data_IF_072425035868
#
_entry.id   IF_072425035868
#
_cell.length_a   1.000
_cell.length_b   1.000
_cell.length_c   1.000
_cell.angle_alpha   90.00
_cell.angle_beta   90.00
_cell.angle_gamma   90.00
#
_symmetry.space_group_name_H-M   'P 1'
#
loop_
_entity.id
_entity.type
_entity.pdbx_description
1 polymer ?
#
# COMPACT_ATOMS: atom_id res chain seq x y z
N UNK A 1 -21.02 -20.56 11.46
CA UNK A 1 -22.29 -20.49 10.54
C UNK A 1 -22.13 -21.44 9.58
N UNK A 2 -21.21 -22.54 9.43
CA UNK A 2 -21.27 -23.55 8.70
C UNK A 2 -22.53 -24.69 9.06
N UNK A 3 -22.35 -24.83 9.98
CA UNK A 3 -23.79 -26.00 10.39
C UNK A 3 -25.42 -25.64 10.23
N UNK A 4 -25.90 -24.34 9.54
CA UNK A 4 -27.59 -23.65 9.36
C UNK A 4 -27.37 -23.91 8.30
N UNK A 5 -26.85 -24.09 6.70
CA UNK A 5 -27.23 -24.29 5.85
C UNK A 5 -27.74 -25.44 5.42
N UNK A 6 -27.77 -26.85 5.84
CA UNK A 6 -27.88 -28.15 5.49
C UNK A 6 -29.27 -28.37 6.03
N UNK A 7 -29.45 -27.16 7.50
CA UNK A 7 -30.57 -27.43 8.18
C UNK A 7 -31.72 -26.74 7.64
N UNK A 8 -31.81 -25.52 6.51
CA UNK A 8 -32.35 -24.61 5.96
C UNK A 8 -33.09 -25.21 4.93
N UNK A 9 -31.64 -26.31 4.37
CA UNK A 9 -32.41 -26.96 3.13
C UNK A 9 -32.90 -28.10 3.55
N UNK A 10 -32.91 -28.77 4.52
CA UNK A 10 -33.39 -30.10 4.74
C UNK A 10 -35.11 -29.19 5.49
N UNK A 11 -34.97 -28.11 6.17
CA UNK A 11 -36.45 -27.74 6.22
C UNK A 11 -37.41 -27.65 5.04
N UNK A 12 -36.22 -26.22 3.96
CA UNK A 12 -37.12 -26.31 2.39
C UNK A 12 -38.16 -27.72 1.97
N UNK A 13 -36.59 -28.84 2.04
CA UNK A 13 -37.11 -30.47 1.20
C UNK A 13 -38.30 -31.55 2.73
N UNK A 14 -38.25 -30.90 3.58
CA UNK A 14 -39.23 -31.58 4.35
C UNK A 14 -40.66 -30.78 4.30
N UNK A 15 -40.78 -29.34 3.91
CA UNK A 15 -42.03 -28.90 3.84
C UNK A 15 -42.81 -29.12 2.59
N UNK A 16 -41.87 -29.47 1.24
CA UNK A 16 -42.25 -30.18 -0.23
C UNK A 16 -42.94 -31.68 0.45
N UNK A 17 -42.31 -32.44 0.61
CA UNK A 17 -42.21 -33.61 1.37
C UNK A 17 -43.82 -33.90 1.97
N UNK A 18 -44.09 -32.81 2.81
CA UNK A 18 -45.17 -33.33 3.80
C UNK A 18 -46.76 -32.41 2.67
N UNK A 19 -46.45 -31.84 1.61
CA UNK A 19 -47.39 -31.30 0.79
C UNK A 19 -48.19 -32.48 0.27
N UNK A 20 -47.66 -33.78 -0.14
CA UNK A 20 -48.21 -34.80 -0.58
C UNK A 20 -48.82 -35.68 0.12
N UNK A 21 -48.35 -35.80 1.29
CA UNK A 21 -49.41 -36.56 2.65
C UNK A 21 -50.52 -36.73 3.07
N UNK A 22 -51.19 -35.24 2.53
CA UNK A 22 -52.71 -35.04 3.10
C UNK A 22 -53.86 -35.99 1.85
N UNK A 23 -53.84 -37.19 1.91
CA UNK A 23 -55.09 -37.99 1.91
C UNK A 23 -55.60 -38.73 2.49
N UNK A 24 -56.28 -38.69 3.41
CA UNK A 24 -57.16 -39.62 4.24
C UNK A 24 -57.33 -40.97 3.90
N UNK A 25 -56.81 -41.97 5.07
CA UNK A 25 -57.01 -43.09 4.21
C UNK A 25 -57.74 -43.69 5.46
N UNK A 26 -59.67 -43.88 5.36
CA UNK A 26 -59.85 -44.77 6.15
C UNK A 26 -60.32 -45.98 5.92
N UNK A 27 -59.46 -47.31 7.06
CA UNK A 27 -59.37 -48.20 6.58
C UNK A 27 -61.11 -48.93 7.35
N UNK A 28 -61.92 -49.55 6.78
CA UNK A 28 -62.29 -50.76 6.83
C UNK A 28 -63.54 -51.27 6.01
N UNK A 29 -63.60 -52.44 5.89
CA UNK A 29 -64.46 -53.15 4.56
C UNK A 29 -65.91 -52.94 4.84
N UNK A 30 -67.02 -53.75 4.30
CA UNK A 30 -67.35 -54.51 3.65
C UNK A 30 -68.07 -54.35 2.08
N UNK A 31 -67.68 -54.89 1.04
CA UNK A 31 -67.78 -55.70 -0.14
C UNK A 31 -69.37 -55.90 -0.03
N UNK A 32 -69.56 -55.57 -1.46
CA UNK A 32 -70.69 -56.88 -2.40
C UNK A 32 -70.12 -56.27 -3.88
N UNK A 33 -70.60 -57.10 -4.70
CA UNK A 33 -70.37 -56.96 -6.33
C UNK A 33 -70.77 -56.68 -7.33
N UNK A 34 -70.04 -56.16 -8.05
CA UNK A 34 -70.50 -56.46 -9.68
C UNK A 34 -69.98 -56.01 -10.99
N UNK A 35 -69.71 -56.38 -12.21
CA UNK A 35 -68.97 -56.18 -13.27
C UNK A 35 -70.00 -54.94 -13.74
N UNK A 36 -69.91 -54.14 -14.89
CA UNK A 36 -68.20 -53.92 -15.56
C UNK A 36 -68.29 -52.88 -16.21
N UNK A 37 -67.28 -52.34 -17.19
CA UNK A 37 -66.65 -53.04 -18.59
C UNK A 37 -65.37 -52.57 -18.67
N UNK A 38 -64.98 -52.39 -19.71
CA UNK A 38 -63.20 -52.29 -20.35
C UNK A 38 -63.81 -51.41 -21.53
N UNK A 39 -63.11 -49.94 -21.06
CA UNK A 39 -62.79 -49.55 -22.87
C UNK A 39 -61.56 -48.47 -23.30
N UNK A 40 -60.95 -48.85 -24.16
CA UNK A 40 -59.67 -47.85 -24.03
C UNK A 40 -59.72 -46.60 -23.84
N UNK A 41 -58.98 -45.28 -23.95
CA UNK A 41 -58.27 -44.40 -24.40
C UNK A 41 -57.65 -44.62 -25.83
N UNK A 42 -58.71 -43.72 -26.53
CA UNK A 42 -57.45 -43.46 -27.85
C UNK A 42 -57.77 -41.93 -28.10
N UNK A 43 -56.55 -40.93 -28.39
CA UNK A 43 -56.67 -39.71 -28.88
C UNK A 43 -56.86 -39.20 -29.83
N UNK A 44 -57.20 -38.33 -30.48
CA UNK A 44 -57.38 -37.68 -31.93
C UNK A 44 -57.54 -36.58 -31.61
N UNK A 45 -56.22 -35.67 -32.03
CA UNK A 45 -55.72 -34.43 -31.71
C UNK A 45 -56.31 -33.40 -33.13
N UNK A 46 -57.50 -32.46 -32.47
CA UNK A 46 -57.83 -31.68 -33.54
C UNK A 46 -57.38 -30.64 -33.77
N UNK A 47 -56.54 -29.99 -34.75
CA UNK A 47 -55.62 -28.92 -34.65
C UNK A 47 -56.76 -28.35 -36.00
N UNK A 48 -56.91 -26.72 -35.15
CA UNK A 48 -58.32 -26.00 -35.68
C UNK A 48 -57.17 -25.16 -36.77
N UNK A 49 -57.63 -25.06 -38.08
CA UNK A 49 -58.06 -24.16 -39.18
C UNK A 49 -59.31 -23.35 -39.74
N UNK A 50 -59.15 -21.99 -39.26
CA UNK A 50 -59.56 -21.31 -40.39
C UNK A 50 -61.39 -21.31 -40.98
N UNK A 51 -62.06 -20.22 -41.09
CA UNK A 51 -62.76 -19.84 -41.30
C UNK A 51 -64.46 -20.12 -41.36
N UNK A 52 -65.20 -19.06 -40.88
CA UNK A 52 -66.55 -19.48 -40.92
C UNK A 52 -67.68 -19.74 -41.99
N UNK A 53 -68.95 -20.30 -41.93
CA UNK A 53 -69.28 -20.58 -43.34
C UNK A 53 -70.77 -20.32 -42.68
N UNK A 54 -72.02 -19.64 -43.57
CA UNK A 54 -73.31 -19.31 -43.17
C UNK A 54 -74.18 -21.08 -42.65
N UNK A 55 -75.23 -20.64 -41.81
CA UNK A 55 -76.15 -21.57 -41.58
C UNK A 55 -77.22 -21.86 -43.02
N UNK A 56 -77.67 -23.06 -42.72
CA UNK A 56 -79.10 -23.51 -43.06
C UNK A 56 -79.77 -24.15 -41.63
N UNK A 57 -80.95 -23.95 -41.97
CA UNK A 57 -82.60 -24.08 -40.64
C UNK A 57 -82.74 -25.40 -40.85
N UNK A 58 -83.50 -25.65 -39.66
CA UNK A 58 -84.71 -27.00 -39.77
C UNK A 58 -83.97 -28.26 -39.61
N UNK A 59 -84.11 -28.95 -38.85
CA UNK A 59 -86.01 -29.05 -37.91
C UNK A 59 -85.60 -30.19 -36.63
N UNK A 60 -86.13 -29.64 -35.68
CA UNK A 60 -86.82 -30.06 -34.20
C UNK A 60 -86.06 -31.56 -33.80
N UNK A 61 -84.87 -30.84 -33.03
CA UNK A 61 -84.33 -31.88 -31.62
C UNK A 61 -84.95 -30.49 -30.59
N UNK A 62 -85.54 -31.26 -29.32
CA UNK A 62 -84.92 -30.18 -28.35
C UNK A 62 -84.03 -30.69 -27.90
N UNK A 63 -82.93 -30.23 -27.94
CA UNK A 63 -81.33 -30.38 -27.45
C UNK A 63 -81.85 -29.88 -25.70
N UNK A 64 -81.70 -30.84 -24.81
CA UNK A 64 -81.58 -30.25 -23.61
C UNK A 64 -80.31 -30.19 -23.26
N UNK A 65 -79.81 -29.19 -23.26
CA UNK A 65 -78.25 -28.28 -23.16
C UNK A 65 -78.45 -28.21 -21.48
N UNK A 66 -77.83 -30.08 -21.24
CA UNK A 66 -77.35 -29.94 -19.64
C UNK A 66 -76.05 -29.76 -19.87
N UNK A 67 -76.09 -28.13 -18.89
CA UNK A 67 -75.21 -27.29 -18.77
C UNK A 67 -74.91 -28.48 -17.24
N UNK A 68 -74.16 -29.33 -17.27
CA UNK A 68 -72.80 -29.99 -16.34
C UNK A 68 -72.29 -28.65 -16.19
N UNK A 69 -72.96 -28.48 -14.78
CA UNK A 69 -72.23 -26.98 -14.23
C UNK A 69 -70.68 -28.40 -13.55
N UNK A 70 -69.82 -28.13 -13.81
CA UNK A 70 -68.44 -28.24 -13.90
C UNK A 70 -68.80 -28.09 -12.06
N UNK A 71 -68.40 -29.54 -11.14
CA UNK A 71 -68.45 -29.24 -9.88
C UNK A 71 -67.53 -27.99 -9.64
N UNK A 72 -67.46 -27.00 -8.61
CA UNK A 72 -66.90 -25.77 -8.12
C UNK A 72 -65.78 -26.33 -7.43
N UNK A 73 -65.11 -27.39 -8.22
CA UNK A 73 -64.11 -27.79 -6.99
C UNK A 73 -62.85 -26.49 -7.32
N UNK A 74 -63.07 -26.20 -5.88
CA UNK A 74 -62.58 -24.43 -5.39
C UNK A 74 -61.12 -24.16 -5.94
N UNK A 75 -61.27 -22.83 -6.73
CA UNK A 75 -60.47 -22.36 -7.25
C UNK A 75 -58.76 -22.82 -7.04
N UNK A 76 -58.02 -23.80 -7.96
CA UNK A 76 -56.67 -24.69 -7.51
C UNK A 76 -55.68 -23.43 -7.62
N UNK A 77 -55.78 -22.85 -6.35
CA UNK A 77 -55.36 -21.22 -6.07
C UNK A 77 -53.27 -22.19 -6.15
N UNK A 78 -53.31 -23.15 -5.47
CA UNK A 78 -52.01 -23.82 -5.62
C UNK A 78 -51.28 -23.96 -6.84
N UNK A 79 -52.00 -24.32 -8.17
CA UNK A 79 -51.63 -24.21 -9.55
C UNK A 79 -51.04 -22.61 -10.06
N UNK A 80 -51.51 -21.63 -9.62
CA UNK A 80 -51.59 -20.11 -9.55
C UNK A 80 -50.27 -19.46 -8.46
N UNK A 81 -50.33 -19.94 -7.38
CA UNK A 81 -49.45 -19.58 -6.55
C UNK A 81 -48.36 -19.77 -6.79
N UNK A 82 -48.05 -21.32 -6.70
CA UNK A 82 -46.89 -21.85 -7.01
C UNK A 82 -45.87 -21.71 -7.68
N UNK A 83 -46.24 -20.94 -9.48
CA UNK A 83 -45.38 -20.18 -10.02
C UNK A 83 -45.16 -18.87 -9.47
N UNK A 84 -45.52 -18.33 -9.32
CA UNK A 84 -45.07 -16.98 -8.22
C UNK A 84 -44.02 -17.19 -7.37
N UNK A 85 -44.40 -18.02 -6.26
CA UNK A 85 -43.44 -18.35 -5.14
C UNK A 85 -42.31 -18.98 -5.89
N UNK A 86 -42.15 -20.07 -6.38
CA UNK A 86 -41.06 -20.66 -7.59
C UNK A 86 -40.39 -19.40 -8.31
N UNK A 87 -40.76 -18.04 -8.90
CA UNK A 87 -40.44 -17.04 -9.24
C UNK A 87 -39.77 -16.23 -7.79
N UNK A 88 -40.49 -16.23 -7.06
CA UNK A 88 -39.83 -15.36 -6.06
C UNK A 88 -38.61 -16.07 -4.85
N UNK A 89 -38.68 -17.55 -5.00
CA UNK A 89 -37.43 -18.33 -4.24
C UNK A 89 -36.54 -18.40 -5.39
N UNK A 90 -36.47 -18.13 -7.31
CA UNK A 90 -35.49 -18.39 -7.60
C UNK A 90 -34.46 -17.05 -7.37
N UNK A 91 -35.49 -15.58 -7.20
CA UNK A 91 -35.11 -14.66 -7.10
C UNK A 91 -34.28 -14.58 -6.03
N UNK A 92 -34.88 -15.52 -4.82
CA UNK A 92 -34.15 -15.18 -3.21
C UNK A 92 -32.74 -15.78 -3.20
N UNK A 93 -32.94 -16.94 -3.86
CA UNK A 93 -31.52 -18.17 -4.05
C UNK A 93 -30.44 -17.26 -5.04
N UNK A 94 -31.06 -16.37 -6.04
CA UNK A 94 -29.73 -15.76 -7.05
C UNK A 94 -29.52 -14.55 -5.92
N UNK A 95 -30.07 -13.65 -5.36
CA UNK A 95 -30.00 -12.64 -4.48
C UNK A 95 -28.73 -13.56 -3.30
N UNK A 96 -28.91 -14.45 -2.75
CA UNK A 96 -28.44 -15.31 -1.18
C UNK A 96 -26.87 -15.24 -2.30
N UNK A 97 -26.90 -16.18 -3.21
CA UNK A 97 -25.63 -16.73 -4.28
C UNK A 97 -24.53 -15.46 -4.11
N UNK A 98 -25.55 -14.78 -5.13
CA UNK A 98 -24.66 -13.37 -5.36
C UNK A 98 -24.46 -12.68 -4.06
N UNK A 99 -24.67 -12.53 -2.78
CA UNK A 99 -24.52 -11.75 -1.26
C UNK A 99 -23.60 -12.92 -0.75
N UNK A 100 -23.33 -13.87 -0.72
CA UNK A 100 -22.38 -14.66 -0.21
C UNK A 100 -20.99 -14.57 -1.02
N UNK A 101 -21.21 -14.57 -2.75
CA UNK A 101 -20.04 -14.34 -3.67
C UNK A 101 -19.45 -13.17 -3.27
N UNK A 102 -20.06 -11.74 -3.35
CA UNK A 102 -19.61 -10.56 -3.18
C UNK A 102 -19.16 -10.57 -1.89
N UNK A 103 -19.21 -10.72 -0.44
CA UNK A 103 -18.91 -11.56 0.60
C UNK A 103 -17.83 -11.36 0.79
N UNK A 104 -17.62 -12.93 0.34
CA UNK A 104 -16.78 -13.53 0.06
C UNK A 104 -15.43 -12.90 -0.77
N UNK A 105 -15.75 -12.09 -1.72
CA UNK A 105 -14.64 -11.43 -2.41
C UNK A 105 -14.24 -10.57 -1.73
N UNK A 106 -14.81 -9.03 -0.98
CA UNK A 106 -14.54 -8.48 0.08
C UNK A 106 -13.90 -9.31 1.22
N UNK A 107 -14.31 -10.28 1.67
CA UNK A 107 -13.05 -11.09 2.52
C UNK A 107 -12.10 -11.07 2.12
N UNK A 108 -11.52 -11.50 0.79
CA UNK A 108 -10.47 -11.87 0.11
C UNK A 108 -9.64 -10.62 0.14
N UNK A 109 -10.19 -9.98 -0.34
CA UNK A 109 -9.80 -8.50 -0.55
C UNK A 109 -9.03 -7.67 0.47
N UNK A 110 -9.99 -7.47 1.66
CA UNK A 110 -9.76 -7.10 2.90
C UNK A 110 -8.28 -7.96 3.59
N UNK A 111 -8.68 -9.13 3.39
CA UNK A 111 -7.24 -10.01 3.83
C UNK A 111 -6.58 -9.61 2.83
N UNK A 112 -6.23 -9.67 2.03
CA UNK A 112 -5.02 -8.82 0.90
C UNK A 112 -4.52 -7.42 1.65
N UNK A 113 -5.36 -6.72 1.99
CA UNK A 113 -5.19 -5.70 2.80
C UNK A 113 -3.89 -5.61 3.87
N UNK A 114 -4.65 -6.67 5.09
CA UNK A 114 -3.93 -6.99 5.97
C UNK A 114 -2.91 -7.47 5.99
N UNK A 115 -2.47 -8.72 4.59
CA UNK A 115 -1.30 -9.22 4.24
C UNK A 115 -0.58 -7.70 4.22
N UNK A 116 -0.66 -7.17 2.79
CA UNK A 116 0.03 -6.56 2.34
C UNK A 116 0.72 -5.12 3.62
N UNK A 117 -0.11 -4.62 4.24
CA UNK A 117 0.40 -3.96 5.62
C UNK A 117 1.45 -4.72 6.72
N UNK A 118 1.17 -6.26 6.82
CA UNK A 118 2.22 -6.85 7.30
C UNK A 118 3.41 -6.85 6.24
N UNK A 119 3.41 -7.08 5.34
CA UNK A 119 4.51 -7.09 4.43
C UNK A 119 5.16 -5.62 4.44
N UNK A 120 4.48 -4.51 4.56
CA UNK A 120 4.80 -3.08 4.56
C UNK A 120 5.48 -3.15 5.98
N UNK A 121 5.22 -3.62 6.95
CA UNK A 121 6.00 -3.39 8.27
C UNK A 121 7.80 -4.43 8.26
N UNK A 122 7.54 -5.66 7.39
CA UNK A 122 9.05 -5.99 7.02
C UNK A 122 9.73 -5.21 6.48
N UNK A 123 9.00 -4.20 5.21
CA UNK A 123 10.26 -3.42 4.09
C UNK A 123 10.55 -2.41 4.37
N UNK A 124 9.18 -1.52 5.83
CA UNK A 124 9.95 -0.48 6.45
C UNK A 124 11.44 -0.85 7.44
N UNK A 125 11.01 -2.07 8.40
CA UNK A 125 12.52 -2.63 8.92
C UNK A 125 13.55 -2.98 8.52
N UNK A 126 13.40 -3.26 6.89
CA UNK A 126 14.84 -3.70 6.79
C UNK A 126 15.35 -1.63 5.78
N UNK A 127 14.41 -0.98 5.24
CA UNK A 127 15.15 0.45 5.07
C UNK A 127 15.52 0.91 6.43
N UNK A 128 15.00 0.70 7.50
CA UNK A 128 15.60 1.29 8.80
C UNK A 128 16.94 0.86 8.92
N UNK A 129 16.82 -0.30 8.79
CA UNK A 129 18.38 -0.85 8.47
C UNK A 129 19.58 -0.43 7.54
N UNK A 130 19.30 -0.48 6.70
CA UNK A 130 20.11 0.34 5.30
C UNK A 130 20.13 1.33 5.97
N UNK A 131 19.09 2.40 6.28
CA UNK A 131 19.35 3.69 6.47
C UNK A 131 20.42 4.29 7.77
N UNK A 132 20.59 2.99 8.98
CA UNK A 132 21.32 2.63 9.70
C UNK A 132 22.65 2.69 9.29
N UNK A 133 22.88 1.22 8.54
CA UNK A 133 24.03 1.29 7.75
C UNK A 133 25.01 2.31 7.12
N UNK A 134 23.53 3.05 6.32
CA UNK A 134 24.40 4.02 5.52
C UNK A 134 25.06 4.93 6.34
N UNK A 135 24.11 5.50 7.25
CA UNK A 135 24.63 6.71 8.39
C UNK A 135 25.92 6.48 9.28
N UNK A 136 26.19 5.00 9.86
CA UNK A 136 27.58 4.23 10.50
C UNK A 136 28.67 4.48 9.12
N UNK A 137 28.12 4.47 7.98
CA UNK A 137 29.09 4.58 7.14
C UNK A 137 29.79 6.24 6.83
N UNK A 138 29.18 7.25 6.99
CA UNK A 138 28.61 8.62 6.44
C UNK A 138 30.11 9.10 7.79
N UNK A 139 31.49 8.91 7.33
CA UNK A 139 32.35 9.47 8.14
C UNK A 139 33.24 10.47 7.71
N UNK A 140 33.54 11.33 8.97
CA UNK A 140 34.18 12.95 8.86
C UNK A 140 36.14 12.57 8.87
N UNK A 141 36.16 11.20 8.56
CA UNK A 141 37.93 10.88 8.36
C UNK A 141 38.07 10.78 6.96
N UNK A 142 37.00 9.78 6.63
CA UNK A 142 37.42 9.51 5.11
C UNK A 142 36.03 9.59 3.99
N UNK A 143 37.37 10.54 2.55
CA UNK A 143 36.05 11.21 1.69
C UNK A 143 35.34 9.81 0.70
N UNK A 144 34.55 8.90 1.40
CA UNK A 144 33.68 8.08 1.05
C UNK A 144 32.17 8.39 0.88
N UNK A 145 31.73 8.24 -0.46
CA UNK A 145 29.90 8.60 -0.44
C UNK A 145 29.43 6.89 -0.75
N UNK A 146 29.14 6.67 0.60
CA UNK A 146 28.31 5.34 0.42
C UNK A 146 27.36 5.08 -0.33
N UNK A 147 26.95 3.97 -0.68
CA UNK A 147 25.95 3.96 -0.99
C UNK A 147 24.10 3.81 -0.88
N UNK A 148 23.55 4.64 -0.67
CA UNK A 148 21.76 4.19 -0.56
C UNK A 148 21.45 2.91 -1.08
N UNK A 149 20.81 2.10 -0.29
CA UNK A 149 20.03 0.87 -1.07
C UNK A 149 18.78 1.67 -0.96
N UNK A 150 17.75 2.20 -1.23
CA UNK A 150 16.68 2.55 -1.40
C UNK A 150 15.75 1.64 -1.73
N UNK A 151 14.63 0.77 -1.03
CA UNK A 151 14.22 -0.06 -1.46
C UNK A 151 13.06 0.57 -1.99
N UNK A 152 12.54 -0.15 -3.24
CA UNK A 152 11.59 0.18 -4.37
C UNK A 152 10.34 0.18 -3.83
N UNK A 153 10.55 -1.18 -3.11
CA UNK A 153 8.89 -1.43 -2.76
C UNK A 153 8.05 -0.87 -1.52
N UNK A 154 8.77 0.07 -1.20
CA UNK A 154 8.59 0.83 0.15
C UNK A 154 7.70 1.78 -0.56
N UNK A 155 7.99 2.07 -1.64
CA UNK A 155 7.06 3.09 -2.80
C UNK A 155 5.48 3.20 -2.82
N UNK A 156 4.80 2.21 -2.25
CA UNK A 156 3.63 2.01 -1.97
C UNK A 156 2.52 1.43 -3.18
N UNK A 157 3.36 1.46 -4.61
CA UNK A 157 2.88 1.10 -5.52
C UNK A 157 2.03 -0.45 -5.38
N UNK A 158 2.04 -1.50 -4.96
CA UNK A 158 1.04 -2.50 -4.14
C UNK A 158 -0.03 -2.18 -3.68
N UNK A 159 -0.69 -0.80 -2.99
CA UNK A 159 -1.64 -0.45 -2.20
C UNK A 159 -2.30 0.60 -3.76
N UNK A 160 -1.42 0.53 -4.57
CA UNK A 160 -2.05 1.25 -5.81
C UNK A 160 -3.11 0.44 -6.54
N UNK A 161 -3.22 -1.05 -6.56
CA UNK A 161 -4.02 -2.04 -6.78
C UNK A 161 -4.51 -2.25 -5.89
N UNK A 162 -5.18 -1.78 -4.62
CA UNK A 162 -6.73 -2.02 -3.67
C UNK A 162 -7.33 -0.69 -3.83
N UNK A 163 -8.64 -1.62 -3.83
CA UNK A 163 -9.87 -0.34 -3.70
C UNK A 163 -10.45 -0.11 -2.35
N UNK A 164 -10.29 0.72 -1.73
CA UNK A 164 -10.53 1.91 -0.42
C UNK A 164 -12.53 1.57 0.05
N UNK A 165 -13.16 1.20 -0.93
CA UNK A 165 -14.37 0.43 -0.97
C UNK A 165 -14.33 -0.70 -0.35
N UNK A 166 -13.41 -1.06 -0.86
CA UNK A 166 -13.17 -2.87 -0.57
C UNK A 166 -12.66 -3.31 1.19
N UNK A 167 -11.94 -2.42 1.31
CA UNK A 167 -11.43 -2.03 2.32
C UNK A 167 -12.66 -1.38 3.76
N UNK A 168 -12.93 -0.37 3.07
CA UNK A 168 -14.40 -0.21 3.68
C UNK A 168 -15.29 -1.21 4.44
N UNK A 169 -15.62 -2.20 3.00
CA UNK A 169 -17.09 -2.72 3.35
C UNK A 169 -15.92 -3.94 4.50
N UNK A 170 -14.90 -4.46 3.84
CA UNK A 170 -14.33 -5.19 4.55
C UNK A 170 -14.09 -5.03 6.38
N UNK A 171 -13.92 -3.55 6.85
CA UNK A 171 -13.87 -3.16 7.91
C UNK A 171 -15.41 -3.14 8.38
N UNK A 172 -16.12 -2.75 7.96
CA UNK A 172 -17.49 -3.30 8.24
C UNK A 172 -18.30 -4.34 8.81
N UNK A 173 -17.35 -5.74 7.72
CA UNK A 173 -17.83 -6.73 8.18
C UNK A 173 -17.57 -7.46 9.66
N UNK A 174 -16.14 -7.26 9.69
CA UNK A 174 -15.30 -7.42 10.86
C UNK A 174 -15.93 -6.54 12.21
N UNK A 175 -15.30 -5.50 12.16
CA UNK A 175 -16.00 -4.72 13.26
C UNK A 175 -17.51 -4.17 13.77
N UNK A 176 -18.14 -4.29 12.75
CA UNK A 176 -19.54 -4.08 12.82
C UNK A 176 -20.44 -5.92 13.07
N UNK A 177 -21.58 -5.60 13.52
CA UNK A 177 -22.81 -6.23 13.22
C UNK A 177 -22.71 -6.17 12.13
N UNK A 178 -23.16 -6.97 10.27
CA UNK A 178 -23.61 -6.16 9.19
C UNK A 178 -24.79 -5.33 9.02
N UNK A 179 -24.95 -4.49 8.29
CA UNK A 179 -26.03 -3.87 8.82
C UNK A 179 -27.37 -4.25 8.86
N UNK A 180 -27.46 -5.60 7.92
CA UNK A 180 -28.58 -6.04 8.06
C UNK A 180 -28.85 -7.06 9.33
N UNK A 181 -27.97 -7.03 10.19
CA UNK A 181 -28.14 -7.33 11.64
C UNK A 181 -28.40 -6.32 12.71
N UNK A 182 -28.17 -4.84 12.29
CA UNK A 182 -28.74 -3.87 12.89
C UNK A 182 -30.01 -3.55 13.21
N UNK A 183 -30.79 -4.48 13.85
CA UNK A 183 -32.09 -4.14 13.77
C UNK A 183 -32.31 -3.39 14.40
N UNK A 184 -32.09 -2.44 15.56
CA UNK A 184 -32.14 -1.38 16.71
C UNK A 184 -31.65 -0.19 16.65
N UNK A 185 -30.87 -0.24 15.80
CA UNK A 185 -30.40 1.49 16.20
C UNK A 185 -30.84 2.75 15.36
N UNK A 186 -30.65 3.72 16.46
CA UNK A 186 -31.11 4.94 15.98
C UNK A 186 -30.36 5.24 14.89
N UNK A 187 -30.56 6.48 14.09
CA UNK A 187 -29.89 7.19 13.08
C UNK A 187 -28.16 7.54 13.61
N UNK A 188 -28.41 8.21 14.58
CA UNK A 188 -27.26 8.73 15.44
C UNK A 188 -26.18 7.24 15.64
N UNK A 189 -26.69 6.25 16.25
CA UNK A 189 -25.85 5.18 16.44
C UNK A 189 -25.31 4.65 14.98
N UNK A 190 -25.98 4.56 13.95
CA UNK A 190 -25.62 3.92 12.86
C UNK A 190 -24.65 4.74 12.07
N UNK A 191 -24.90 6.41 12.21
CA UNK A 191 -24.12 7.40 11.75
C UNK A 191 -22.79 7.30 12.21
N UNK A 192 -23.04 7.04 13.53
CA UNK A 192 -21.01 7.12 14.43
C UNK A 192 -20.24 5.73 13.98
N UNK A 193 -21.17 4.55 13.80
CA UNK A 193 -20.36 3.57 13.80
C UNK A 193 -20.29 3.16 12.33
N UNK A 194 -20.36 4.05 11.12
CA UNK A 194 -20.43 4.19 10.30
C UNK A 194 -18.83 4.90 9.94
N UNK A 195 -18.98 6.16 10.61
CA UNK A 195 -17.89 7.18 10.68
C UNK A 195 -17.01 6.11 11.39
N UNK A 196 -17.01 5.90 12.02
CA UNK A 196 -15.62 4.62 12.86
C UNK A 196 -15.16 4.01 11.78
N UNK A 197 -15.92 3.50 11.02
CA UNK A 197 -15.31 2.74 9.73
C UNK A 197 -14.71 3.39 8.57
N UNK A 198 -15.02 4.52 8.45
CA UNK A 198 -14.84 5.43 7.81
C UNK A 198 -13.14 5.69 7.71
N UNK A 199 -13.36 6.33 9.33
CA UNK A 199 -12.16 6.91 10.25
C UNK A 199 -10.75 6.03 10.17
N UNK A 200 -11.02 4.49 10.47
CA UNK A 200 -10.06 3.44 10.28
C UNK A 200 -9.46 3.16 9.08
N UNK A 201 -10.38 3.45 7.71
CA UNK A 201 -10.17 3.64 6.03
C UNK A 201 -9.28 4.82 6.31
N UNK A 202 -10.07 5.57 6.49
CA UNK A 202 -8.83 7.27 6.11
C UNK A 202 -7.66 7.06 7.01
N UNK A 203 -7.15 6.72 8.22
CA UNK A 203 -5.79 6.72 8.80
C UNK A 203 -5.21 5.73 7.83
N UNK A 204 -5.82 4.39 7.46
CA UNK A 204 -5.10 3.58 6.95
C UNK A 204 -4.16 4.17 5.30
N UNK A 205 -5.24 5.16 4.70
CA UNK A 205 -4.68 5.53 3.45
C UNK A 205 -3.37 6.53 3.90
N UNK A 206 -3.69 7.29 5.19
CA UNK A 206 -3.10 8.51 5.64
C UNK A 206 -1.59 7.50 5.98
N UNK A 207 -1.26 6.50 6.86
CA UNK A 207 -0.05 5.75 6.85
C UNK A 207 0.41 5.41 5.92
N UNK A 208 -0.14 4.80 4.77
CA UNK A 208 0.73 4.43 3.91
C UNK A 208 1.24 5.87 2.98
N UNK A 209 0.13 7.02 3.19
CA UNK A 209 0.81 8.48 2.41
C UNK A 209 1.92 8.85 2.83
N UNK A 210 1.87 8.31 4.26
CA UNK A 210 3.29 9.01 5.07
C UNK A 210 4.77 8.07 4.59
N UNK A 211 4.32 6.79 4.53
CA UNK A 211 5.13 5.89 4.14
C UNK A 211 6.08 6.37 2.75
N UNK A 212 4.94 6.45 1.80
CA UNK A 212 5.41 6.76 0.21
C UNK A 212 5.90 8.16 0.24
N UNK A 213 5.48 9.37 1.20
CA UNK A 213 6.18 10.70 1.22
C UNK A 213 7.63 10.37 1.77
N UNK A 214 7.78 9.31 3.51
CA UNK A 214 9.23 9.26 3.67
C UNK A 214 10.16 8.31 2.45
N UNK A 215 9.53 7.54 1.49
CA UNK A 215 10.53 7.40 0.74
C UNK A 215 10.97 8.12 -0.56
N UNK A 216 10.00 8.85 -0.55
CA UNK A 216 10.25 9.75 -1.62
C UNK A 216 11.53 10.91 -1.34
N UNK A 217 11.22 11.25 0.19
CA UNK A 217 12.31 12.12 0.84
C UNK A 217 13.78 11.59 1.28
N UNK A 218 13.82 10.16 0.93
CA UNK A 218 14.96 9.71 1.16
C UNK A 218 15.85 9.82 -0.05
N UNK A 219 15.29 9.79 -1.27
CA UNK A 219 15.53 10.14 -2.33
C UNK A 219 16.31 11.30 -2.46
N UNK A 220 15.29 12.25 -2.37
CA UNK A 220 15.42 13.76 -2.43
C UNK A 220 17.02 14.72 -1.66
N UNK A 221 16.85 13.81 -0.45
CA UNK A 221 17.49 14.17 0.51
C UNK A 221 19.00 13.31 0.07
N UNK A 222 19.30 12.29 -0.43
CA UNK A 222 20.61 11.89 -1.04
C UNK A 222 20.61 12.71 -1.85
N UNK A 223 19.88 13.01 -3.63
CA UNK A 223 20.40 13.65 -4.31
C UNK A 223 21.14 14.92 -3.94
N UNK A 224 20.38 15.93 -3.05
CA UNK A 224 20.57 16.56 -2.35
C UNK A 224 22.51 16.79 -1.64
N UNK A 225 22.46 16.25 -0.88
CA UNK A 225 23.85 15.66 -0.37
C UNK A 225 24.89 15.47 -1.41
N UNK A 226 24.60 14.51 -2.45
CA UNK A 226 25.57 14.31 -3.94
C UNK A 226 25.96 15.20 -4.52
N UNK A 227 24.59 16.26 -4.83
CA UNK A 227 25.14 17.53 -5.39
C UNK A 227 25.91 18.16 -4.78
N UNK A 228 25.41 18.71 -3.23
CA UNK A 228 26.43 19.99 -2.52
C UNK A 228 27.61 19.28 -1.99
N UNK A 229 27.55 17.91 -1.94
CA UNK A 229 29.11 17.40 -1.26
C UNK A 229 30.24 17.15 -3.05
N UNK A 230 29.78 16.90 -4.35
CA UNK A 230 30.06 17.06 -5.41
C UNK A 230 30.96 18.67 -5.92
N UNK A 231 29.72 19.56 -5.79
CA UNK A 231 30.01 21.20 -5.34
C UNK A 231 31.46 21.31 -4.56
N UNK A 232 31.43 21.72 -3.38
CA UNK A 232 32.11 21.73 -2.54
C UNK A 232 33.78 20.67 -2.72
N UNK A 233 33.68 19.47 -3.44
CA UNK A 233 34.64 18.73 -3.94
C UNK A 233 34.89 19.39 -5.14
N UNK A 234 34.67 19.67 -5.94
CA UNK A 234 35.02 20.56 -7.18
C UNK A 234 35.75 21.80 -6.54
N UNK A 235 35.01 22.72 -5.79
CA UNK A 235 35.60 23.79 -4.75
C UNK A 235 37.54 23.37 -4.62
N UNK A 236 36.81 22.31 -3.84
CA UNK A 236 38.09 22.34 -3.42
C UNK A 236 39.22 22.37 -3.73
N UNK A 237 38.98 20.76 -5.42
CA UNK A 237 40.15 20.66 -6.18
C UNK A 237 40.27 22.26 -6.85
N UNK A 238 39.79 23.20 -7.35
CA UNK A 238 40.23 24.43 -7.80
C UNK A 238 40.99 25.22 -6.57
N UNK A 239 40.38 25.53 -5.46
CA UNK A 239 40.98 26.26 -4.49
C UNK A 239 43.12 25.42 -4.11
N UNK A 240 42.50 23.93 -4.43
CA UNK A 240 44.07 23.42 -4.07
C UNK A 240 44.70 23.49 -5.18
N UNK A 241 44.63 23.82 -6.61
CA UNK A 241 45.21 24.37 -7.41
C UNK A 241 45.75 25.48 -7.78
N UNK A 242 44.99 26.61 -6.61
CA UNK A 242 45.24 27.75 -6.86
C UNK A 242 46.54 27.86 -5.48
N UNK A 243 46.03 27.11 -4.12
CA UNK A 243 47.11 26.87 -3.43
C UNK A 243 48.76 26.40 -4.35
N UNK A 244 48.85 25.71 -5.15
CA UNK A 244 49.78 24.91 -5.84
C UNK A 244 50.20 26.03 -6.33
N UNK A 245 50.25 26.83 -7.37
CA UNK A 245 50.23 27.65 -7.77
C UNK A 245 51.25 28.85 -6.63
N UNK A 246 50.32 29.83 -6.08
CA UNK A 246 50.77 30.45 -4.65
C UNK A 246 52.05 29.68 -3.46
N UNK A 247 52.18 28.79 -3.69
CA UNK A 247 52.90 27.79 -2.85
C UNK A 247 54.38 27.97 -3.37
N UNK A 248 54.13 27.85 -4.61
CA UNK A 248 55.75 27.82 -6.07
C UNK A 248 55.53 29.39 -6.08
N UNK A 249 54.95 30.74 -5.80
CA UNK A 249 55.31 31.99 -5.87
C UNK A 249 55.20 32.40 -5.01
N UNK A 250 55.37 31.76 -3.36
CA UNK A 250 56.20 32.24 -1.86
C UNK A 250 57.05 31.65 -2.13
N UNK A 251 57.63 30.12 -2.52
CA UNK A 251 59.13 29.84 -2.37
C UNK A 251 60.00 30.74 -2.76
N UNK A 252 59.55 31.38 -4.77
CA UNK A 252 60.47 31.93 -5.45
C UNK A 252 60.90 33.06 -5.42
N UNK A 253 59.60 34.04 -4.05
CA UNK A 253 60.44 35.14 -3.58
C UNK A 253 61.01 34.97 -2.65
N UNK A 254 61.24 34.40 -1.77
CA UNK A 254 62.75 34.06 -1.02
C UNK A 254 63.36 33.48 -1.52
N UNK A 255 63.67 32.94 -2.93
CA UNK A 255 64.51 31.91 -3.53
C UNK A 255 65.23 33.08 -3.96
N UNK A 256 64.74 33.95 -4.54
CA UNK A 256 65.00 35.34 -4.69
C UNK A 256 66.29 36.25 -4.20
N UNK A 257 65.64 35.94 -2.91
CA UNK A 257 66.39 37.31 -2.03
C UNK A 257 67.56 35.88 -1.30
N UNK A 258 68.15 34.89 -2.02
CA UNK A 258 68.91 34.13 -2.00
C UNK A 258 68.78 33.26 -0.76
N UNK A 259 67.17 32.58 -0.34
CA UNK A 259 67.44 31.99 0.82
C UNK A 259 67.08 30.25 0.61
N UNK A 260 67.69 29.94 0.97
CA UNK A 260 67.02 28.15 1.18
C UNK A 260 66.17 27.76 1.77
N UNK A 261 64.93 27.68 1.07
CA UNK A 261 63.03 27.15 1.18
C UNK A 261 63.20 26.07 2.16
N UNK A 262 64.14 25.16 1.98
CA UNK A 262 63.77 23.49 3.36
C UNK A 262 64.72 24.34 4.46
N UNK A 263 65.28 25.74 4.68
CA UNK A 263 66.37 25.41 6.08
C UNK A 263 65.50 27.00 6.58
N UNK A 264 64.75 28.11 5.85
CA UNK A 264 64.72 28.75 6.34
C UNK A 264 63.43 29.28 7.49
N UNK A 265 63.72 29.83 8.20
CA UNK A 265 62.25 29.78 9.43
C UNK A 265 60.93 30.20 8.96
N UNK A 266 60.88 30.97 7.65
CA UNK A 266 59.61 31.35 6.77
C UNK A 266 58.91 30.14 5.89
N UNK A 267 59.83 29.42 5.25
CA UNK A 267 59.52 28.68 4.30
C UNK A 267 59.61 27.47 4.72
N UNK A 268 60.31 26.83 5.65
CA UNK A 268 61.30 25.06 5.73
C UNK A 268 60.11 24.54 6.57
N UNK A 269 59.13 25.21 7.28
CA UNK A 269 58.04 24.57 7.71
C UNK A 269 56.90 24.11 7.08
N UNK A 270 56.71 25.10 5.79
CA UNK A 270 55.54 24.74 4.94
C UNK A 270 56.28 23.60 3.88
N UNK A 271 57.61 24.04 3.71
CA UNK A 271 58.19 22.88 2.48
C UNK A 271 58.03 21.14 3.37
N UNK A 272 58.28 21.21 4.57
CA UNK A 272 58.08 19.74 4.81
C UNK A 272 56.90 19.25 5.05
N UNK A 273 55.98 20.11 5.04
CA UNK A 273 54.15 19.65 5.71
C UNK A 273 53.70 19.58 3.79
N UNK A 274 54.47 20.13 3.14
CA UNK A 274 53.91 20.05 1.05
C UNK A 274 54.54 18.52 0.81
N UNK A 275 56.51 18.21 1.44
CA UNK A 275 56.43 17.13 0.96
C UNK A 275 55.57 15.80 1.47
N UNK A 276 55.52 15.98 2.97
CA UNK A 276 55.00 15.22 3.39
C UNK A 276 53.45 14.70 3.23
N UNK A 277 52.56 15.64 3.06
CA UNK A 277 51.26 15.96 2.78
C UNK A 277 50.65 15.77 1.36
N UNK A 278 51.27 16.79 0.48
CA UNK A 278 50.88 16.89 -0.86
C UNK A 278 51.50 16.76 -1.95
N UNK A 279 52.94 16.67 -1.85
CA UNK A 279 53.97 16.07 -2.82
C UNK A 279 53.78 14.70 -3.28
N UNK A 280 52.99 13.69 -2.78
CA UNK A 280 53.27 12.20 -2.47
C UNK A 280 51.81 11.98 -3.17
N UNK A 281 50.95 13.00 -3.48
CA UNK A 281 49.33 12.45 -3.57
C UNK A 281 49.49 12.97 -5.09
N UNK A 282 49.96 14.19 -5.26
CA UNK A 282 50.01 15.05 -6.66
C UNK A 282 50.02 13.81 -8.21
N UNK A 283 50.54 12.69 -8.23
CA UNK A 283 50.50 11.70 -9.38
C UNK A 283 49.09 11.37 -9.56
N UNK A 284 48.22 11.14 -8.25
CA UNK A 284 46.96 10.33 -8.17
C UNK A 284 46.10 11.47 -8.12
N UNK A 285 45.79 12.34 -7.47
CA UNK A 285 44.93 13.27 -7.35
C UNK A 285 44.04 12.76 -6.00
N UNK A 286 44.72 11.41 -5.23
CA UNK A 286 43.55 10.89 -3.99
C UNK A 286 43.74 11.99 -2.76
N UNK A 287 43.68 12.79 -2.90
CA UNK A 287 43.40 13.93 -1.61
C UNK A 287 42.37 13.38 -0.70
N UNK A 288 42.43 12.92 0.76
CA UNK A 288 41.70 13.12 1.74
C UNK A 288 41.52 14.53 2.17
N UNK A 289 40.55 15.44 2.11
CA UNK A 289 40.46 16.78 2.56
C UNK A 289 40.13 16.48 4.23
N UNK A 290 40.02 15.51 5.09
CA UNK A 290 40.13 15.79 6.07
C UNK A 290 41.42 15.69 6.72
N UNK A 291 42.14 14.78 6.19
CA UNK A 291 43.24 14.27 6.67
C UNK A 291 44.50 15.61 5.98
N UNK A 292 44.15 16.50 4.80
CA UNK A 292 44.70 17.63 4.55
C UNK A 292 44.29 18.59 5.48
N UNK A 293 43.18 18.95 6.09
CA UNK A 293 42.95 19.52 7.24
C UNK A 293 43.94 19.47 8.58
N UNK A 294 44.00 18.75 9.19
CA UNK A 294 44.23 18.23 10.43
C UNK A 294 46.14 18.48 9.99
N UNK A 295 46.62 17.57 9.24
CA UNK A 295 48.01 16.60 8.82
C UNK A 295 48.07 18.63 7.83
N UNK A 296 47.80 19.16 7.26
CA UNK A 296 48.60 20.05 6.59
C UNK A 296 47.74 21.64 6.45
N UNK A 297 46.86 21.76 6.77
CA UNK A 297 46.16 23.31 6.08
C UNK A 297 46.09 23.70 7.70
N UNK A 298 45.82 23.17 8.70
CA UNK A 298 45.76 24.03 10.30
C UNK A 298 47.35 24.01 10.76
N UNK A 299 48.04 23.29 10.24
CA UNK A 299 49.52 23.48 10.67
C UNK A 299 49.99 24.54 9.78
N UNK A 300 49.66 24.78 8.21
CA UNK A 300 50.34 25.72 7.25
C UNK A 300 49.74 26.85 8.12
N UNK A 301 48.58 27.23 8.01
CA UNK A 301 47.67 28.90 8.59
C UNK A 301 48.20 29.39 9.38
N UNK A 302 48.68 28.56 10.61
CA UNK A 302 49.43 28.53 12.25
C UNK A 302 50.59 28.81 11.87
N UNK A 303 51.47 28.73 10.90
CA UNK A 303 52.61 28.72 10.65
C UNK A 303 52.99 30.46 9.88
N UNK A 304 52.04 30.39 8.96
CA UNK A 304 51.75 31.76 7.76
C UNK A 304 51.34 33.00 8.97
N UNK A 305 50.46 32.89 10.15
CA UNK A 305 50.06 33.60 10.83
C UNK A 305 51.17 34.29 11.79
N UNK A 306 52.08 33.71 12.16
CA UNK A 306 53.72 34.06 12.80
C UNK A 306 54.46 35.62 11.59
N UNK A 307 54.03 34.84 10.75
CA UNK A 307 54.72 35.84 9.27
C UNK A 307 53.32 37.02 8.73
N UNK A 308 52.20 37.36 9.17
CA UNK A 308 50.97 38.24 8.77
C UNK A 308 51.34 39.28 8.38
N UNK A 309 52.44 40.28 8.56
CA UNK A 309 52.82 41.16 8.23
C UNK A 309 53.48 41.01 7.01
N UNK A 310 53.94 40.06 6.44
CA UNK A 310 54.93 40.48 4.83
C UNK A 310 53.46 39.90 3.96
N UNK A 311 53.56 40.82 3.14
CA UNK A 311 52.38 40.79 2.16
C UNK A 311 52.58 39.14 0.93
N UNK A 312 53.89 38.93 1.12
CA UNK A 312 54.22 37.73 0.23
C UNK A 312 53.12 36.57 0.96
N UNK A 313 52.77 36.18 2.17
CA UNK A 313 51.61 35.38 2.82
C UNK A 313 50.43 35.18 2.63
N UNK A 314 50.10 36.50 2.42
CA UNK A 314 48.34 36.89 2.26
C UNK A 314 48.19 36.27 0.75
N UNK A 315 48.75 35.66 -0.30
CA UNK A 315 47.76 35.17 -1.20
C UNK A 315 47.71 33.91 -1.08
N UNK A 316 48.88 33.07 -0.22
CA UNK A 316 48.89 31.75 0.10
C UNK A 316 47.62 31.28 1.78
N UNK A 317 48.00 32.47 2.13
CA UNK A 317 47.09 32.20 3.38
C UNK A 317 45.37 32.44 3.11
N UNK A 318 45.37 32.93 2.01
CA UNK A 318 44.13 33.08 1.55
C UNK A 318 43.44 31.74 0.88
N UNK A 319 44.56 31.17 -0.49
CA UNK A 319 43.75 29.83 -0.89
C UNK A 319 43.62 28.78 0.46
N UNK A 320 44.48 28.60 1.30
CA UNK A 320 44.79 27.50 2.67
C UNK A 320 43.24 27.86 3.08
N UNK A 321 42.74 29.35 3.54
CA UNK A 321 41.50 29.67 4.37
C UNK A 321 40.47 29.13 3.27
N UNK A 322 40.35 29.01 1.56
CA UNK A 322 39.40 28.34 0.67
C UNK A 322 39.43 27.13 0.79
N UNK A 323 40.66 26.29 0.76
CA UNK A 323 40.57 25.51 0.63
C UNK A 323 39.79 24.65 2.55
N UNK A 324 39.56 25.35 3.25
CA UNK A 324 39.48 24.90 4.89
C UNK A 324 37.59 25.03 4.94
N UNK A 325 37.59 26.26 4.23
CA UNK A 325 36.05 26.50 3.87
C UNK A 325 35.62 25.37 2.86
N UNK A 326 36.00 24.67 1.84
CA UNK A 326 35.68 23.58 1.24
C UNK A 326 35.29 22.88 1.91
N UNK A 327 36.36 22.46 3.18
CA UNK A 327 36.31 21.03 3.97
C UNK A 327 35.09 21.35 4.63
N UNK A 328 34.89 22.47 5.31
CA UNK A 328 33.78 22.56 6.25
C UNK A 328 32.39 22.26 5.87
N UNK A 329 32.21 23.23 4.16
CA UNK A 329 31.27 22.89 3.57
C UNK A 329 31.03 21.38 3.57
N UNK A 330 31.87 20.38 3.03
CA UNK A 330 31.81 18.70 3.08
C UNK A 330 31.26 17.99 4.38
N UNK A 331 31.90 18.55 5.40
CA UNK A 331 31.93 18.71 6.40
C UNK A 331 30.44 18.73 7.14
N UNK A 332 29.35 19.79 6.90
CA UNK A 332 28.24 20.53 7.11
C UNK A 332 27.67 19.33 6.56
N UNK A 333 27.55 19.40 4.77
CA UNK A 333 26.63 18.27 4.31
C UNK A 333 26.61 16.61 4.97
N UNK A 334 26.99 16.39 5.24
CA UNK A 334 27.88 14.99 6.20
C UNK A 334 26.68 15.23 7.45
N UNK A 335 26.93 16.41 8.21
CA UNK A 335 25.86 16.31 9.57
C UNK A 335 24.74 16.70 8.89
N UNK A 336 24.13 17.62 7.75
CA UNK A 336 22.77 17.59 7.65
C UNK A 336 22.57 16.42 6.97
N UNK A 337 22.59 15.37 6.30
CA UNK A 337 22.56 13.85 5.84
C UNK A 337 22.38 12.87 7.55
N UNK A 338 23.35 13.36 8.02
CA UNK A 338 23.42 12.66 9.13
C UNK A 338 21.91 13.19 10.45
N UNK A 339 21.48 14.10 10.12
CA UNK A 339 20.50 15.00 10.47
C UNK A 339 18.72 14.69 10.18
N UNK A 340 18.87 14.51 8.51
CA UNK A 340 17.72 14.17 7.61
C UNK A 340 17.52 12.52 8.31
N UNK A 341 18.39 11.84 8.47
CA UNK A 341 18.06 10.32 8.48
C UNK A 341 18.14 10.14 9.65
N UNK A 342 18.04 10.48 10.81
CA UNK A 342 17.51 10.49 12.06
C UNK A 342 16.04 11.19 12.21
N UNK A 343 16.13 11.95 11.35
CA UNK A 343 14.52 12.63 11.29
C UNK A 343 13.39 11.60 10.54
N UNK A 344 13.79 10.80 9.07
CA UNK A 344 13.31 9.76 8.51
C UNK A 344 13.21 8.45 9.29
N UNK A 345 14.26 7.94 10.39
CA UNK A 345 14.16 7.08 11.17
C UNK A 345 13.36 6.96 12.47
N UNK A 346 13.07 8.48 12.88
CA UNK A 346 12.21 8.66 13.63
C UNK A 346 10.82 8.25 13.30
N UNK A 347 10.11 8.78 12.29
CA UNK A 347 9.21 8.61 11.32
C UNK A 347 8.64 7.49 10.98
N UNK A 348 9.79 6.68 10.65
CA UNK A 348 9.43 4.98 10.21
C UNK A 348 9.33 4.45 11.86
N UNK A 349 9.80 4.83 12.92
CA UNK A 349 9.43 4.39 14.16
C UNK A 349 7.99 4.53 14.46
N UNK A 350 7.55 5.91 14.47
CA UNK A 350 6.13 5.87 14.65
C UNK A 350 5.26 5.12 13.67
N UNK A 351 5.35 5.26 12.21
CA UNK A 351 4.69 4.42 11.74
C UNK A 351 4.58 2.59 11.98
N UNK A 352 5.84 2.38 12.25
CA UNK A 352 5.99 1.14 12.97
C UNK A 352 4.76 0.66 14.29
N UNK A 353 4.99 1.94 15.57
CA UNK A 353 4.82 1.82 16.79
C UNK A 353 2.52 1.89 15.98
N UNK A 354 2.24 2.03 15.46
CA UNK A 354 0.93 2.65 15.13
C UNK A 354 0.38 1.44 13.97
N UNK A 355 0.95 0.85 13.33
CA UNK A 355 1.20 -0.57 12.22
C UNK A 355 -0.13 -1.48 12.89
N UNK A 356 0.65 -1.91 14.01
CA UNK A 356 -0.26 -3.47 14.61
C UNK A 356 -1.22 -2.62 15.30
N UNK A 357 -1.36 -1.51 15.74
CA UNK A 357 -2.90 -1.11 16.37
C UNK A 357 -3.76 -0.34 15.25
N UNK A 358 -3.35 -0.37 14.01
CA UNK A 358 -4.30 0.12 12.80
C UNK A 358 -4.83 -1.34 11.88
N UNK A 359 -3.59 -2.46 12.24
CA UNK A 359 -4.48 -3.94 11.83
C UNK A 359 -4.93 -4.32 12.67
N UNK A 360 -4.86 -4.23 14.16
CA UNK A 360 -6.32 -4.83 14.98
C UNK A 360 -7.48 -4.31 14.70
N UNK A 361 -7.45 -3.02 13.96
CA UNK A 361 -8.38 -2.03 14.42
C UNK A 361 -9.22 -2.78 12.86
N UNK A 362 -8.56 -2.69 11.74
CA UNK A 362 -9.30 -3.28 10.74
C UNK A 362 -9.66 -4.52 10.85
N UNK A 363 -8.91 -5.45 11.56
CA UNK A 363 -9.21 -7.00 11.39
C UNK A 363 -10.38 -7.25 12.79
N UNK A 364 -10.46 -6.12 13.30
CA UNK A 364 -11.52 -6.02 14.74
C UNK A 364 -11.34 -7.04 15.89
N UNK A 365 -11.39 -6.67 16.80
CA UNK A 365 -11.40 -6.92 17.92
C UNK A 365 -12.40 -8.53 18.31
N UNK A 366 -11.41 -9.76 18.10
CA UNK A 366 -12.39 -10.88 18.88
C UNK A 366 -12.46 -10.65 20.34
N UNK A 367 -13.73 -10.10 20.23
CA UNK A 367 -14.28 -10.21 21.95
C UNK A 367 -15.10 -11.73 21.90
#
# INVERSE_FOLDING_TARGET
MKKQLPIVLFLLLSAISSAEENKAINPNKTISNTAAADTKRDTIIAAIKTAPLLATHDSKKTIEIILLKEPTNGTDWAKYILPIVTLFLGIAINRLIDWINKRSATVRSGERWVVELRITEVLIKQQMTDLIEFKDRLSLTELSMPEIKAMTNVKGDVFKSLDKNELTKFIEIKNSKPQYKRIFFTKAEKEKAYGDVINISNYTHGHIAIMEHQFNLIGEKFNSYTKSTSEYVHSFNQHLQEFLTEYGMYNLNYEKEGVNIFTDERTGPLSVLYASQIAPYMKTGRYNPFKLRDDFFVPAITHLAHFRFEESTLPLAKCITTCLNDIAGIEIAVVHMTKNINIILERYTELLDSLPKLITEIVGNKK
#
